data_IF_226693984958
#
_entry.id   IF_226693984958
#
_cell.length_a   1.000
_cell.length_b   1.000
_cell.length_c   1.000
_cell.angle_alpha   90.00
_cell.angle_beta   90.00
_cell.angle_gamma   90.00
#
_symmetry.space_group_name_H-M   'P 1'
#
loop_
_entity.id
_entity.type
_entity.pdbx_description
1 polymer ?
#
# COMPACT_ATOMS: atom_id res chain seq x y z
N UNK A 1 -0.84 10.95 -7.08
CA UNK A 1 -1.62 9.55 -7.85
C UNK A 1 -3.08 9.12 -7.73
N UNK A 2 -3.62 8.90 -6.65
CA UNK A 2 -5.08 8.21 -6.58
C UNK A 2 -6.04 9.20 -7.53
N UNK A 3 -5.76 10.15 -7.29
CA UNK A 3 -7.14 11.24 -7.86
C UNK A 3 -6.20 11.29 -9.66
N UNK A 4 -5.57 11.07 -10.03
CA UNK A 4 -4.74 10.88 -11.52
C UNK A 4 -5.61 9.43 -12.29
N UNK A 5 -5.63 8.58 -11.12
CA UNK A 5 -6.10 7.04 -11.40
C UNK A 5 -7.26 7.13 -11.91
N UNK A 6 -8.17 7.21 -11.26
CA UNK A 6 -9.73 8.04 -10.91
C UNK A 6 -10.30 8.88 -12.31
N UNK A 7 -9.42 9.62 -12.67
CA UNK A 7 -9.83 10.40 -13.50
C UNK A 7 -9.03 9.81 -15.17
N UNK A 8 -8.71 8.69 -15.06
CA UNK A 8 -7.82 8.33 -16.46
C UNK A 8 -8.55 6.68 -16.30
N UNK A 9 -9.59 6.19 -15.11
CA UNK A 9 -9.76 4.94 -15.69
C UNK A 9 -11.26 4.04 -16.14
N UNK A 10 -11.73 5.47 -17.43
CA UNK A 10 -13.16 5.19 -18.09
C UNK A 10 -12.12 4.85 -19.48
N UNK A 11 -11.08 5.99 -19.36
CA UNK A 11 -10.10 5.85 -20.69
C UNK A 11 -9.26 4.59 -21.06
N UNK A 12 -8.65 4.20 -19.50
CA UNK A 12 -7.98 2.48 -19.60
C UNK A 12 -8.72 1.81 -20.02
N UNK A 13 -10.09 1.23 -19.54
CA UNK A 13 -10.83 0.50 -19.52
C UNK A 13 -11.31 0.69 -21.03
N UNK A 14 -11.29 1.29 -21.84
CA UNK A 14 -11.91 2.05 -22.99
C UNK A 14 -10.51 1.37 -24.27
N UNK A 15 -9.33 1.78 -23.85
CA UNK A 15 -8.09 1.48 -24.38
C UNK A 15 -7.39 0.19 -24.08
N UNK A 16 -8.32 -0.84 -23.56
CA UNK A 16 -8.42 -2.26 -23.46
C UNK A 16 -9.49 -2.89 -23.72
N UNK A 17 -10.28 -2.16 -24.52
CA UNK A 17 -11.31 -3.15 -24.92
C UNK A 17 -12.16 -3.79 -23.97
N UNK A 18 -12.25 -2.71 -22.99
CA UNK A 18 -13.28 -3.75 -22.02
C UNK A 18 -14.54 -2.73 -21.86
N UNK A 19 -15.78 -3.43 -22.08
CA UNK A 19 -16.69 -2.69 -21.91
C UNK A 19 -17.66 -2.70 -20.66
N UNK A 20 -17.80 -1.36 -20.24
CA UNK A 20 -17.92 -0.69 -18.71
C UNK A 20 -19.53 -0.41 -18.99
N UNK A 21 -19.71 -0.37 -17.76
CA UNK A 21 -21.21 0.91 -17.35
C UNK A 21 -20.91 1.71 -15.66
N UNK A 22 -20.85 3.06 -15.62
CA UNK A 22 -20.84 3.46 -14.18
C UNK A 22 -22.65 2.95 -13.35
N UNK A 23 -21.97 2.20 -12.98
CA UNK A 23 -23.13 2.49 -11.59
C UNK A 23 -24.25 3.24 -11.48
N UNK A 24 -25.24 2.74 -11.99
CA UNK A 24 -26.47 3.54 -11.42
C UNK A 24 -27.45 3.78 -10.12
N UNK A 25 -28.35 3.99 -10.24
CA UNK A 25 -29.81 4.44 -8.88
C UNK A 25 -30.34 2.48 -9.23
N UNK A 26 -30.32 2.40 -10.71
CA UNK A 26 -30.93 0.85 -11.07
C UNK A 26 -30.21 -0.17 -11.21
N UNK A 27 -29.29 -0.42 -9.97
CA UNK A 27 -28.31 -1.08 -10.19
C UNK A 27 -28.02 -2.24 -9.92
N UNK A 28 -29.26 -3.26 -10.17
CA UNK A 28 -29.68 -4.68 -10.21
C UNK A 28 -30.13 -4.89 -11.72
N UNK A 29 -29.85 -4.03 -12.95
CA UNK A 29 -30.60 -3.97 -14.16
C UNK A 29 -28.90 -3.59 -14.45
N UNK A 30 -28.28 -2.80 -14.15
CA UNK A 30 -27.05 -2.20 -14.70
C UNK A 30 -25.97 -3.72 -14.29
N UNK A 31 -26.15 -4.43 -13.28
CA UNK A 31 -25.33 -5.62 -13.20
C UNK A 31 -25.81 -6.92 -13.60
N UNK A 32 -27.11 -7.46 -14.01
CA UNK A 32 -27.70 -7.76 -14.93
C UNK A 32 -26.78 -8.03 -16.12
N UNK A 33 -27.39 -6.70 -16.94
CA UNK A 33 -26.72 -6.61 -18.10
C UNK A 33 -25.32 -6.37 -18.17
N UNK A 34 -24.52 -6.57 -17.36
CA UNK A 34 -22.93 -6.29 -18.08
C UNK A 34 -22.40 -7.90 -17.35
N UNK A 35 -23.27 -8.63 -16.65
CA UNK A 35 -23.06 -9.54 -16.31
C UNK A 35 -23.47 -10.90 -17.68
N UNK A 36 -24.53 -10.61 -18.19
CA UNK A 36 -24.80 -11.28 -19.46
C UNK A 36 -24.15 -11.02 -20.68
N UNK A 37 -23.74 -9.37 -20.82
CA UNK A 37 -22.67 -9.19 -21.74
C UNK A 37 -21.24 -10.16 -21.34
N UNK A 38 -20.96 -10.26 -20.32
CA UNK A 38 -19.54 -10.85 -19.81
C UNK A 38 -19.94 -11.87 -20.56
N UNK A 39 -20.65 -12.86 -20.43
CA UNK A 39 -21.30 -13.93 -21.10
C UNK A 39 -21.13 -14.21 -22.36
N UNK A 40 -22.08 -13.64 -23.00
CA UNK A 40 -22.49 -13.40 -23.71
C UNK A 40 -21.03 -13.31 -25.06
N UNK A 41 -20.12 -12.31 -24.49
CA UNK A 41 -19.17 -11.87 -25.32
C UNK A 41 -18.26 -12.92 -24.81
N UNK A 42 -17.96 -13.80 -24.26
CA UNK A 42 -16.71 -14.50 -23.63
C UNK A 42 -15.34 -13.19 -23.46
N UNK A 43 -16.00 -12.24 -22.83
CA UNK A 43 -14.98 -11.08 -22.26
C UNK A 43 -15.02 -10.27 -21.08
N UNK A 44 -14.30 -9.90 -20.38
CA UNK A 44 -13.97 -9.23 -19.14
C UNK A 44 -15.47 -7.58 -19.43
N UNK A 45 -15.88 -7.35 -18.29
CA UNK A 45 -16.72 -6.63 -18.55
C UNK A 45 -17.06 -6.09 -17.32
N UNK A 46 -16.78 -4.32 -16.78
CA UNK A 46 -16.62 -3.74 -15.51
C UNK A 46 -17.70 -2.72 -15.36
N UNK A 47 -17.86 -2.78 -14.00
CA UNK A 47 -19.00 -2.30 -13.35
C UNK A 47 -18.51 -1.13 -12.46
N UNK A 48 -18.36 0.04 -12.92
CA UNK A 48 -17.50 1.22 -12.35
C UNK A 48 -18.51 1.57 -11.51
N UNK A 49 -17.73 1.78 -9.88
CA UNK A 49 -18.73 1.91 -8.83
C UNK A 49 -17.77 3.74 -8.25
N UNK A 50 -18.62 4.89 -8.15
CA UNK A 50 -18.36 6.25 -7.50
C UNK A 50 -17.83 5.96 -6.18
N UNK A 51 -16.99 6.55 -5.95
CA UNK A 51 -16.69 7.22 -4.06
C UNK A 51 -18.48 7.45 -3.60
N UNK A 52 -18.63 6.73 -2.86
CA UNK A 52 -19.88 7.74 -1.40
C UNK A 52 -21.21 6.77 -2.39
N UNK A 53 -21.09 5.73 -3.61
CA UNK A 53 -22.04 5.03 -3.76
C UNK A 53 -23.04 3.88 -2.64
N UNK A 54 -22.06 3.58 -2.12
CA UNK A 54 -22.45 3.01 -0.62
C UNK A 54 -22.94 3.55 0.52
N UNK A 55 -23.37 2.88 1.04
CA UNK A 55 -23.68 3.38 3.01
C UNK A 55 -22.08 3.02 3.56
N UNK A 56 -21.91 3.43 4.61
CA UNK A 56 -21.36 2.70 5.66
C UNK A 56 -21.79 1.61 6.42
N UNK A 57 -20.79 0.58 6.08
CA UNK A 57 -21.01 -0.76 6.94
C UNK A 57 -20.06 -0.50 7.85
N UNK A 58 -20.72 -0.96 8.95
CA UNK A 58 -20.28 -1.11 10.72
C UNK A 58 -20.06 -2.90 10.56
N UNK A 59 -18.65 -2.60 10.53
CA UNK A 59 -18.35 -4.23 10.44
C UNK A 59 -18.74 -4.86 11.81
N UNK A 60 -18.86 -6.08 12.10
CA UNK A 60 -20.15 -6.76 13.17
C UNK A 60 -18.77 -6.91 13.77
N UNK A 61 -17.64 -7.56 13.47
CA UNK A 61 -16.25 -8.15 14.20
C UNK A 61 -15.38 -7.10 14.32
N UNK A 62 -15.29 -6.02 14.72
CA UNK A 62 -14.35 -5.27 15.32
C UNK A 62 -13.17 -5.97 16.32
N UNK A 63 -11.90 -6.72 15.49
CA UNK A 63 -10.51 -7.20 15.64
C UNK A 63 -10.08 -5.98 16.67
N UNK A 64 -10.18 -6.47 17.81
CA UNK A 64 -9.73 -5.73 18.72
C UNK A 64 -8.08 -6.28 18.77
N UNK A 65 -7.37 -5.81 18.15
CA UNK A 65 -5.72 -6.35 18.09
C UNK A 65 -4.54 -5.28 17.80
N UNK A 66 -4.69 -3.96 18.51
CA UNK A 66 -3.22 -4.28 19.43
C UNK A 66 -2.83 -4.62 20.11
N UNK A 67 -1.87 -5.71 19.75
CA UNK A 67 -0.99 -6.14 20.78
C UNK A 67 0.36 -5.68 22.08
N UNK A 68 0.26 -4.10 21.16
CA UNK A 68 1.40 -2.97 21.86
C UNK A 68 0.76 -2.32 22.26
N UNK A 69 1.78 -1.56 23.14
CA UNK A 69 1.43 -0.69 24.01
C UNK A 69 2.22 0.72 23.08
N UNK A 70 2.44 0.77 22.00
CA UNK A 70 2.76 1.35 21.14
C UNK A 70 2.29 2.06 20.09
N UNK A 71 1.80 3.31 19.58
CA UNK A 71 1.30 3.21 17.79
C UNK A 71 2.32 3.57 17.28
N UNK A 72 1.98 3.13 16.05
CA UNK A 72 3.13 2.90 14.69
C UNK A 72 3.47 4.47 14.27
N UNK A 73 2.58 5.22 14.65
CA UNK A 73 3.16 6.91 14.48
C UNK A 73 4.35 6.98 15.67
N UNK A 74 4.30 6.63 16.93
CA UNK A 74 5.14 7.14 17.63
C UNK A 74 6.31 6.65 17.74
N UNK A 75 6.48 4.91 17.25
CA UNK A 75 7.43 3.84 16.96
C UNK A 75 8.49 4.57 15.52
N UNK A 76 7.47 5.40 14.43
CA UNK A 76 7.97 6.41 13.22
C UNK A 76 8.98 7.43 13.69
N UNK A 77 8.84 8.19 14.69
CA UNK A 77 8.53 8.85 15.17
C UNK A 77 10.12 9.18 16.07
N UNK A 78 10.70 7.93 16.71
CA UNK A 78 12.04 7.75 17.41
C UNK A 78 12.75 6.89 16.40
N UNK A 79 11.72 6.19 15.08
CA UNK A 79 13.06 5.48 13.87
C UNK A 79 13.41 7.03 13.54
N UNK A 80 12.65 8.19 13.41
CA UNK A 80 13.14 9.45 11.75
C UNK A 80 14.48 10.35 12.83
N UNK A 81 13.93 9.71 13.93
CA UNK A 81 15.08 10.66 15.08
C UNK A 81 16.77 10.30 14.73
N UNK A 82 16.51 8.39 14.24
CA UNK A 82 17.96 8.19 14.15
C UNK A 82 18.53 7.94 12.83
N UNK A 83 17.65 7.80 11.87
CA UNK A 83 17.94 7.91 10.31
C UNK A 83 18.83 8.85 9.95
N UNK A 84 18.85 10.35 10.37
CA UNK A 84 19.63 11.63 9.63
C UNK A 84 19.37 11.68 8.63
N UNK A 85 20.70 11.56 7.76
CA UNK A 85 20.58 11.70 6.39
C UNK A 85 20.35 9.85 5.67
N UNK A 86 20.13 8.80 6.20
CA UNK A 86 20.01 7.56 6.20
C UNK A 86 19.09 7.41 4.85
N UNK A 87 19.01 6.97 4.03
CA UNK A 87 17.65 6.15 3.20
C UNK A 87 16.67 5.47 3.65
N UNK A 88 15.44 5.96 3.72
CA UNK A 88 14.34 5.16 3.92
C UNK A 88 13.50 4.43 2.89
N UNK A 89 13.33 3.57 2.71
CA UNK A 89 12.07 2.51 1.76
C UNK A 89 11.03 2.54 2.71
N UNK A 90 9.81 2.86 2.61
CA UNK A 90 9.00 2.59 3.73
C UNK A 90 7.72 1.67 2.21
N UNK A 91 7.28 0.78 3.02
CA UNK A 91 5.57 0.32 2.43
C UNK A 91 4.79 1.22 2.06
N UNK A 92 3.88 0.89 1.16
CA UNK A 92 3.12 1.24 0.53
C UNK A 92 2.22 1.54 1.80
N UNK A 93 1.01 2.67 1.72
CA UNK A 93 -0.15 3.04 2.66
C UNK A 93 -0.17 3.77 3.76
N UNK A 94 -0.83 3.38 4.89
CA UNK A 94 -0.18 4.13 5.97
C UNK A 94 1.09 4.63 6.51
N UNK A 95 1.88 3.56 6.39
CA UNK A 95 3.36 3.92 6.85
C UNK A 95 3.61 5.21 6.40
N UNK A 96 4.17 5.04 4.96
CA UNK A 96 4.50 6.02 4.17
C UNK A 96 3.95 7.35 4.21
N UNK A 97 2.74 7.28 4.32
CA UNK A 97 1.65 8.85 4.74
C UNK A 97 2.36 9.37 5.65
N UNK A 98 2.00 8.58 7.12
CA UNK A 98 2.28 9.00 8.46
C UNK A 98 4.18 9.41 8.45
N UNK A 99 5.25 8.97 7.74
CA UNK A 99 6.73 9.42 7.34
C UNK A 99 6.32 10.71 6.58
N UNK A 100 5.32 10.39 5.91
CA UNK A 100 5.62 11.99 5.24
C UNK A 100 4.91 13.07 5.94
N UNK A 101 4.34 12.68 6.70
CA UNK A 101 3.44 13.86 7.61
C UNK A 101 4.45 14.47 8.67
N UNK A 102 5.05 12.79 9.64
CA UNK A 102 6.06 13.10 10.49
C UNK A 102 6.86 14.30 9.98
N UNK A 103 7.64 13.98 8.87
CA UNK A 103 8.79 15.20 7.98
C UNK A 103 8.45 16.46 8.25
N UNK A 104 7.14 16.35 7.33
CA UNK A 104 6.24 17.94 7.52
C UNK A 104 6.19 18.52 9.34
N UNK A 105 5.51 18.05 9.57
CA UNK A 105 5.42 18.35 11.00
C UNK A 105 6.89 18.84 11.75
N UNK A 106 8.14 17.95 11.39
CA UNK A 106 9.50 18.79 11.64
C UNK A 106 10.21 20.02 10.98
N UNK A 107 9.50 19.78 9.83
CA UNK A 107 10.13 20.48 8.91
C UNK A 107 11.55 19.99 8.40
N UNK A 108 11.16 18.64 8.10
CA UNK A 108 12.36 18.17 7.33
C UNK A 108 12.10 17.89 5.73
N UNK A 109 13.22 17.28 4.89
CA UNK A 109 13.15 17.24 3.79
C UNK A 109 12.77 15.55 3.65
N UNK A 110 12.75 15.46 2.23
CA UNK A 110 12.08 14.01 1.82
C UNK A 110 13.20 13.70 0.99
N UNK A 111 14.52 13.85 0.93
CA UNK A 111 15.07 13.79 -0.37
C UNK A 111 15.90 12.71 0.02
N UNK A 112 15.60 12.08 1.33
CA UNK A 112 16.36 10.57 1.57
C UNK A 112 14.91 9.65 1.66
N UNK A 113 13.74 10.10 1.36
CA UNK A 113 12.74 9.42 1.32
C UNK A 113 12.07 8.85 0.30
N UNK A 114 11.89 7.34 0.59
CA UNK A 114 11.76 6.79 -0.62
C UNK A 114 9.89 6.00 -0.54
N UNK A 115 9.24 6.84 -0.37
CA UNK A 115 7.82 6.28 -0.18
C UNK A 115 6.92 5.40 -1.15
N UNK A 116 6.94 4.42 -1.24
CA UNK A 116 6.23 3.20 -2.00
C UNK A 116 4.79 3.67 -2.24
N UNK A 117 4.47 3.84 -3.54
CA UNK A 117 2.71 3.93 -3.94
C UNK A 117 2.49 2.81 -4.50
N UNK A 118 2.04 1.69 -4.14
CA UNK A 118 2.07 0.17 -5.04
C UNK A 118 2.97 -0.84 -4.76
N UNK A 119 2.79 -1.65 -5.12
CA UNK A 119 3.74 -2.76 -5.50
C UNK A 119 4.22 -3.10 -3.81
N UNK A 120 3.16 -3.29 -3.37
CA UNK A 120 3.22 -4.33 -1.63
C UNK A 120 3.81 -5.31 -1.58
N UNK A 121 4.56 -5.40 -0.41
CA UNK A 121 5.51 -6.68 -0.66
C UNK A 121 6.96 -6.34 -1.07
N UNK A 122 7.15 -5.20 -2.15
CA UNK A 122 8.36 -5.23 -2.82
C UNK A 122 9.19 -4.19 -1.72
N UNK A 123 9.19 -3.86 -0.57
CA UNK A 123 9.76 -2.98 -0.05
C UNK A 123 10.95 -3.51 0.72
N UNK A 124 11.11 -4.82 0.84
CA UNK A 124 12.51 -5.02 1.22
C UNK A 124 13.30 -5.64 0.20
N UNK A 125 13.10 -5.62 -1.07
CA UNK A 125 13.80 -5.92 -2.35
C UNK A 125 14.12 -4.41 -2.88
N UNK A 126 13.44 -3.55 -2.65
CA UNK A 126 13.69 -2.49 -2.78
C UNK A 126 15.19 -1.58 -2.38
N UNK A 127 14.65 -1.72 -1.03
CA UNK A 127 15.93 -1.16 0.21
C UNK A 127 17.23 -1.87 -0.11
N UNK A 128 17.13 -3.42 -0.10
CA UNK A 128 18.50 -4.43 -0.60
C UNK A 128 19.03 -4.03 -1.65
N UNK A 129 18.39 -3.43 -2.43
CA UNK A 129 18.99 -3.05 -3.85
C UNK A 129 19.79 -1.64 -3.20
N UNK A 130 19.18 -0.49 -2.85
CA UNK A 130 19.73 0.34 -2.53
C UNK A 130 20.92 0.07 -1.59
N UNK A 131 21.05 -0.85 -0.49
CA UNK A 131 22.06 -1.22 0.55
C UNK A 131 23.13 -1.36 -0.18
N UNK A 132 23.27 -2.53 -1.31
CA UNK A 132 24.14 -2.78 -2.16
C UNK A 132 24.70 -1.79 -2.43
N UNK A 133 24.24 -0.66 -2.94
CA UNK A 133 24.86 0.58 -3.70
C UNK A 133 25.18 1.41 -3.18
N UNK A 134 25.15 1.38 -1.82
CA UNK A 134 25.26 3.02 -0.55
C UNK A 134 26.48 2.23 0.83
N UNK A 135 27.29 3.04 0.82
CA UNK A 135 28.02 2.89 2.40
C UNK A 135 26.90 3.03 3.39
N UNK A 136 26.08 3.87 3.09
CA UNK A 136 25.34 4.25 4.17
C UNK A 136 24.26 3.74 4.72
N UNK A 137 23.64 3.29 5.99
CA UNK A 137 22.54 2.71 6.41
C UNK A 137 21.10 2.74 5.28
N UNK A 138 20.39 1.73 5.65
CA UNK A 138 19.44 1.68 4.28
C UNK A 138 18.19 1.03 5.27
N UNK A 139 17.46 2.25 5.68
CA UNK A 139 16.18 1.71 6.85
C UNK A 139 14.76 1.24 5.64
N UNK A 140 14.83 -0.14 6.30
CA UNK A 140 13.45 -0.74 5.39
C UNK A 140 12.48 -0.78 6.21
N UNK A 141 10.81 0.43 6.48
CA UNK A 141 9.94 0.01 7.08
C UNK A 141 9.50 -0.08 6.58
N UNK A 142 8.20 -1.71 6.79
CA UNK A 142 7.44 -2.66 5.84
C UNK A 142 6.59 -2.82 7.29
N UNK A 143 4.94 -3.27 7.00
CA UNK A 143 4.07 -4.13 7.52
C UNK A 143 3.98 -5.66 7.33
N UNK A 144 3.59 -5.82 8.16
CA UNK A 144 3.02 -7.15 8.22
C UNK A 144 2.39 -7.24 7.44
N UNK A 145 1.46 -6.94 6.81
CA UNK A 145 0.83 -7.44 5.70
C UNK A 145 1.63 -7.91 4.69
N UNK A 146 2.55 -6.49 4.09
CA UNK A 146 3.38 -6.32 3.04
C UNK A 146 5.05 -7.13 3.28
N UNK A 147 5.30 -7.36 4.84
CA UNK A 147 6.26 -8.66 4.86
C UNK A 147 5.79 -10.26 4.10
N UNK A 148 4.62 -10.56 4.24
CA UNK A 148 4.23 -11.56 4.36
C UNK A 148 3.20 -12.12 2.71
N UNK A 149 3.12 -11.31 2.13
CA UNK A 149 3.02 -11.03 0.54
C UNK A 149 3.96 -11.33 -0.35
N UNK A 150 5.71 -11.16 0.26
CA UNK A 150 6.60 -11.71 -0.42
C UNK A 150 7.65 -11.81 0.50
N UNK A 151 7.17 -12.88 1.24
CA UNK A 151 8.19 -13.37 2.64
C UNK A 151 9.42 -13.99 2.17
N UNK A 152 9.05 -15.18 0.63
CA UNK A 152 10.09 -16.04 0.30
C UNK A 152 10.83 -15.12 -0.36
N UNK A 153 11.01 -13.62 -0.27
CA UNK A 153 12.31 -12.45 -0.43
C UNK A 153 13.42 -12.47 0.36
N UNK A 154 13.03 -13.14 1.78
CA UNK A 154 13.54 -13.12 2.97
C UNK A 154 14.80 -13.65 2.89
N UNK A 155 14.87 -14.99 1.87
CA UNK A 155 16.24 -16.11 2.00
C UNK A 155 17.33 -14.93 0.62
N UNK A 156 16.43 -14.40 0.04
CA UNK A 156 17.82 -13.56 -1.21
C UNK A 156 18.37 -12.04 -0.07
N UNK A 157 17.14 -11.54 0.66
CA UNK A 157 17.76 -10.73 1.75
C UNK A 157 19.03 -11.00 2.77
N UNK A 158 18.66 -12.31 3.61
CA UNK A 158 19.95 -12.94 4.30
C UNK A 158 20.47 -13.50 3.77
N UNK A 159 20.72 -13.49 2.49
CA UNK A 159 22.18 -14.00 1.91
C UNK A 159 22.66 -12.52 1.49
N UNK A 160 22.06 -11.92 1.15
CA UNK A 160 22.93 -10.44 0.28
C UNK A 160 22.63 -9.04 1.19
N UNK A 161 22.19 -8.83 2.38
CA UNK A 161 22.66 -7.95 2.76
C UNK A 161 23.43 -7.69 4.11
N UNK A 162 23.97 -6.46 3.62
CA UNK A 162 25.01 -6.37 4.41
C UNK A 162 24.20 -5.50 6.49
N UNK A 163 25.59 -5.16 6.98
CA UNK A 163 25.38 -4.74 8.19
C UNK A 163 24.38 -3.21 7.85
N UNK A 164 25.22 -2.54 6.92
CA UNK A 164 23.84 -0.87 6.78
C UNK A 164 22.61 -1.79 6.32
N UNK A 165 22.24 -2.29 6.05
CA UNK A 165 20.82 -2.61 5.87
C UNK A 165 19.71 -2.77 7.00
N UNK A 166 18.95 -1.77 7.47
CA UNK A 166 18.09 -2.06 8.94
C UNK A 166 16.47 -2.20 7.87
N UNK A 167 15.90 -3.48 8.53
CA UNK A 167 14.68 -3.73 8.56
C UNK A 167 13.57 -4.03 9.30
N UNK A 168 12.50 -3.07 10.03
CA UNK A 168 11.79 -2.94 10.69
C UNK A 168 10.80 -3.20 10.38
N UNK A 169 9.71 -4.08 11.01
CA UNK A 169 8.23 -4.84 10.46
C UNK A 169 7.38 -4.27 11.67
N UNK A 170 6.45 -3.13 11.38
CA UNK A 170 5.60 -2.77 12.14
C UNK A 170 3.74 -3.95 12.24
N UNK A 171 4.06 -4.81 13.41
CA UNK A 171 3.01 -5.94 13.32
C UNK A 171 2.02 -5.24 13.90
N UNK A 172 0.71 -4.73 13.49
CA UNK A 172 -0.61 -4.61 14.40
C UNK A 172 -1.37 -5.86 14.19
N UNK A 173 -0.92 -7.26 13.86
CA UNK A 173 -1.74 -7.98 13.49
C UNK A 173 -2.96 -8.07 12.49
N UNK A 174 -2.90 -7.09 11.48
CA UNK A 174 -4.19 -6.71 10.85
C UNK A 174 -3.85 -5.73 9.26
N UNK A 175 -4.40 -6.45 8.20
CA UNK A 175 -4.11 -6.26 7.06
C UNK A 175 -5.41 -4.45 6.84
N UNK A 176 -5.11 -3.70 7.31
CA UNK A 176 -6.04 -2.51 7.90
C UNK A 176 -6.37 -2.06 6.72
N UNK A 177 -5.60 -1.92 4.98
CA UNK A 177 -6.14 -1.40 3.77
C UNK A 177 -7.30 -2.37 3.24
N UNK A 178 -7.65 -3.42 3.78
CA UNK A 178 -8.46 -4.46 3.51
C UNK A 178 -9.50 -4.70 4.11
N UNK A 179 -9.81 -3.74 5.33
CA UNK A 179 -10.94 -3.99 6.39
C UNK A 179 -10.59 -4.29 7.87
N UNK A 180 -9.22 -4.72 7.64
CA UNK A 180 -8.46 -5.16 9.14
C UNK A 180 -8.75 -6.76 9.83
N UNK A 181 -8.60 -7.43 8.05
CA UNK A 181 -8.42 -9.12 8.40
C UNK A 181 -7.01 -9.68 9.31
#
# INVERSE_FOLDING_TARGET
>A
LVVKQGEVTLKLLEAMDIEYKVLSDDYIVDLKEMVELAKKENKPAALVIKKGTFSKYDAVNKTKNCMGDILREEALEVILSETGDDPIVSTTGKESREIFELREKYHQGHEHDFLTVGSMGHTSSIALGLSIGTEKNVWCLDGDGSFIMHMGSMAIVGQNAGDNFKYIINNNSAHESVGGL
#
